data_IF_471853881819
#
_entry.id   IF_471853881819
#
_cell.length_a   1.000
_cell.length_b   1.000
_cell.length_c   1.000
_cell.angle_alpha   90.00
_cell.angle_beta   90.00
_cell.angle_gamma   90.00
#
_symmetry.space_group_name_H-M   'P 1'
#
loop_
_entity.id
_entity.type
_entity.pdbx_description
1 polymer ?
#
# COMPACT_ATOMS: atom_id res chain seq x y z
N UNK A 1 23.11 -20.79 20.34
CA UNK A 1 23.04 -20.51 19.30
C UNK A 1 21.56 -20.66 18.38
N UNK A 2 21.11 -19.44 18.00
CA UNK A 2 19.73 -19.26 17.24
C UNK A 2 19.52 -20.54 16.61
N UNK A 3 18.43 -20.75 16.72
CA UNK A 3 17.65 -21.87 15.75
C UNK A 3 16.81 -21.24 14.36
N UNK A 4 17.82 -21.80 13.31
CA UNK A 4 17.14 -21.72 12.25
C UNK A 4 15.68 -21.55 12.19
N UNK A 5 15.08 -20.69 11.37
CA UNK A 5 13.93 -20.38 11.36
C UNK A 5 13.29 -20.64 9.76
N UNK A 6 12.13 -21.24 9.65
CA UNK A 6 11.57 -21.41 8.35
C UNK A 6 10.13 -20.51 8.67
N UNK A 7 9.09 -20.32 7.48
CA UNK A 7 7.87 -19.65 7.89
C UNK A 7 6.96 -20.71 6.44
N UNK A 8 6.37 -21.03 6.93
CA UNK A 8 5.06 -21.85 5.92
C UNK A 8 3.77 -20.91 6.00
N UNK A 9 3.62 -19.89 4.99
CA UNK A 9 2.42 -18.97 4.97
C UNK A 9 1.35 -20.24 3.72
N UNK A 10 0.13 -19.84 4.27
CA UNK A 10 -0.89 -20.58 3.74
C UNK A 10 -2.02 -19.40 2.97
N UNK A 11 -1.84 -20.06 1.71
CA UNK A 11 -2.58 -18.42 0.35
C UNK A 11 -3.30 -20.14 -0.33
N UNK A 12 -3.84 -20.98 0.16
CA UNK A 12 -4.46 -22.04 -1.10
C UNK A 12 -5.93 -21.75 -0.88
N UNK A 13 -6.48 -20.85 -0.18
CA UNK A 13 -7.66 -20.52 -0.27
C UNK A 13 -8.04 -19.73 -1.24
N UNK A 14 -9.47 -20.45 -1.62
CA UNK A 14 -10.69 -20.00 -2.88
C UNK A 14 -10.51 -18.73 -2.53
N UNK A 15 -11.09 -17.99 -2.00
CA UNK A 15 -11.30 -16.60 -1.57
C UNK A 15 -12.69 -16.29 -2.07
N UNK A 16 -14.00 -16.71 -2.05
CA UNK A 16 -15.23 -16.70 -3.15
C UNK A 16 -15.70 -15.48 -2.66
N UNK A 17 -15.57 -15.53 -1.19
CA UNK A 17 -16.37 -14.14 -0.74
C UNK A 17 -15.64 -12.54 -1.28
N UNK A 18 -14.47 -12.91 -1.53
CA UNK A 18 -14.24 -11.52 -2.29
C UNK A 18 -14.97 -11.27 -3.44
N UNK A 19 -15.47 -12.14 -4.05
CA UNK A 19 -15.92 -11.62 -5.29
C UNK A 19 -15.30 -11.03 -6.35
N UNK A 20 -13.72 -12.02 -6.71
CA UNK A 20 -12.99 -11.13 -8.04
C UNK A 20 -12.28 -12.12 -8.12
N UNK A 21 -11.69 -12.04 -9.67
CA UNK A 21 -10.39 -12.67 -10.02
C UNK A 21 -9.11 -12.25 -9.92
N UNK A 22 -9.10 -11.14 -9.04
CA UNK A 22 -7.28 -11.91 -8.38
C UNK A 22 -8.02 -12.18 -7.16
N UNK A 23 -6.47 -12.95 -6.95
CA UNK A 23 -6.47 -13.94 -5.49
C UNK A 23 -7.03 -12.64 -4.58
N UNK A 24 -7.43 -13.90 -3.02
CA UNK A 24 -7.90 -13.03 -2.18
C UNK A 24 -6.59 -12.56 -1.15
N UNK A 25 -5.64 -12.95 -1.33
CA UNK A 25 -4.48 -12.37 -0.31
C UNK A 25 -3.68 -11.61 -0.79
N UNK A 26 -3.99 -11.15 -2.37
CA UNK A 26 -3.11 -9.67 -3.48
C UNK A 26 -4.38 -8.84 -3.56
N UNK A 27 -5.24 -8.67 -2.72
CA UNK A 27 -6.00 -7.35 -2.46
C UNK A 27 -5.09 -6.42 -1.89
N UNK A 28 -4.99 -5.26 -2.35
CA UNK A 28 -4.20 -4.32 -1.36
C UNK A 28 -5.27 -4.36 -0.37
N UNK A 29 -3.92 -3.08 0.46
CA UNK A 29 -4.07 -2.77 1.97
C UNK A 29 -2.87 -1.62 1.86
N UNK A 30 -3.18 -0.13 1.62
CA UNK A 30 -2.29 1.18 1.55
C UNK A 30 -1.47 0.88 0.46
N UNK A 31 -1.88 0.40 -0.54
CA UNK A 31 -1.44 0.27 -1.95
C UNK A 31 -0.44 -1.29 -1.87
N UNK A 32 -0.59 -2.01 -0.95
CA UNK A 32 0.14 -3.11 -0.85
C UNK A 32 -0.48 -4.76 -0.72
N UNK A 33 -0.31 -5.55 -1.61
CA UNK A 33 -0.88 -6.83 -1.55
C UNK A 33 -1.15 -6.81 -0.35
N UNK A 34 -2.31 -8.01 0.63
CA UNK A 34 -2.00 -7.92 2.10
C UNK A 34 -0.76 -9.52 2.59
N UNK A 35 -0.59 -9.83 1.60
CA UNK A 35 0.21 -11.22 1.82
C UNK A 35 1.74 -10.63 1.73
N UNK A 36 2.12 -9.07 0.94
CA UNK A 36 3.05 -9.30 1.26
C UNK A 36 3.61 -8.16 2.49
N UNK A 37 2.43 -7.61 3.23
CA UNK A 37 2.43 -7.19 4.66
C UNK A 37 2.78 -8.13 5.45
N UNK A 38 2.26 -9.35 5.28
CA UNK A 38 2.85 -9.71 6.37
C UNK A 38 4.56 -10.84 6.20
N UNK A 39 4.82 -11.07 4.95
CA UNK A 39 5.82 -11.32 4.46
C UNK A 39 6.91 -10.03 5.13
N UNK A 40 6.52 -9.11 4.83
CA UNK A 40 7.50 -7.91 5.42
C UNK A 40 8.14 -8.38 7.10
N UNK A 41 6.13 -8.96 7.81
CA UNK A 41 6.91 -8.89 8.99
C UNK A 41 7.87 -10.39 9.42
N UNK A 42 7.74 -11.03 8.52
CA UNK A 42 8.62 -12.60 8.44
C UNK A 42 10.13 -12.27 8.12
N UNK A 43 10.09 -11.27 7.04
CA UNK A 43 11.68 -10.90 6.92
C UNK A 43 12.29 -10.06 7.80
N UNK A 44 11.94 -9.66 9.15
CA UNK A 44 12.42 -8.82 10.06
C UNK A 44 13.35 -9.95 10.87
N UNK A 45 12.46 -11.26 10.87
CA UNK A 45 12.74 -12.98 11.43
C UNK A 45 14.14 -13.27 10.82
N UNK A 46 14.60 -12.58 9.63
CA UNK A 46 15.44 -13.26 8.60
C UNK A 46 15.59 -14.69 8.75
N UNK A 47 14.47 -15.42 8.15
CA UNK A 47 14.03 -16.63 8.34
C UNK A 47 14.96 -17.23 7.05
N UNK A 48 15.32 -18.37 7.36
CA UNK A 48 16.30 -19.29 6.19
C UNK A 48 15.50 -19.83 5.55
N UNK A 49 14.38 -19.77 5.39
CA UNK A 49 13.54 -20.60 4.31
C UNK A 49 12.13 -19.55 4.93
N UNK A 50 11.23 -19.84 2.89
CA UNK A 50 9.90 -19.17 3.35
C UNK A 50 9.82 -19.75 2.26
N UNK A 51 8.09 -20.67 2.10
CA UNK A 51 7.29 -21.34 1.64
C UNK A 51 6.06 -20.77 1.87
N UNK A 52 5.20 -20.69 0.52
CA UNK A 52 4.06 -19.46 0.36
C UNK A 52 3.33 -20.95 -0.13
N UNK A 53 2.26 -21.53 0.54
CA UNK A 53 1.25 -22.89 0.06
C UNK A 53 0.56 -21.85 -0.75
N UNK A 54 -0.13 -22.75 -2.03
CA UNK A 54 -0.57 -21.86 -3.17
C UNK A 54 -1.48 -22.93 -4.00
N UNK A 55 -2.76 -22.13 -4.23
CA UNK A 55 -3.89 -23.14 -5.05
C UNK A 55 -4.10 -22.80 -5.97
N UNK A 56 -5.73 -22.92 -6.27
CA UNK A 56 -5.93 -22.21 -7.46
C UNK A 56 -5.35 -20.84 -7.85
N UNK A 57 -5.01 -20.10 -8.99
CA UNK A 57 -4.44 -18.57 -9.47
C UNK A 57 -2.67 -18.80 -8.69
N UNK A 58 -2.35 -19.61 -8.45
CA UNK A 58 -0.91 -19.49 -8.43
C UNK A 58 0.07 -18.44 -9.17
N UNK A 59 -0.10 -18.76 -10.63
CA UNK A 59 0.70 -17.65 -11.03
C UNK A 59 0.58 -16.19 -10.93
N UNK A 60 -0.65 -15.82 -9.66
CA UNK A 60 -0.72 -14.64 -9.50
C UNK A 60 0.19 -13.63 -8.29
N UNK A 61 0.22 -15.40 -6.97
CA UNK A 61 1.05 -15.14 -6.06
C UNK A 61 2.53 -15.23 -6.60
N UNK A 62 3.20 -16.11 -7.62
CA UNK A 62 3.92 -16.59 -7.81
C UNK A 62 4.70 -14.80 -8.37
N UNK A 63 4.11 -14.45 -9.22
CA UNK A 63 4.16 -12.95 -10.07
C UNK A 63 4.43 -11.90 -8.80
N UNK A 64 3.77 -11.70 -7.89
CA UNK A 64 3.59 -10.71 -6.79
C UNK A 64 4.99 -11.07 -5.79
N UNK A 65 5.05 -12.53 -5.75
CA UNK A 65 5.82 -12.79 -4.34
C UNK A 65 7.47 -12.51 -5.07
N UNK A 66 7.65 -12.24 -6.89
CA UNK A 66 8.88 -12.10 -7.52
C UNK A 66 10.06 -13.27 -6.90
N UNK A 67 9.80 -14.34 -6.94
CA UNK A 67 10.79 -15.26 -6.03
C UNK A 67 11.31 -14.92 -4.58
N UNK A 68 10.78 -14.60 -4.11
CA UNK A 68 11.06 -14.24 -2.52
C UNK A 68 10.75 -15.42 -1.50
N UNK A 69 10.23 -16.26 -1.73
CA UNK A 69 9.96 -17.72 -1.38
C UNK A 69 9.62 -18.68 -2.26
N UNK A 70 9.48 -19.95 -1.87
CA UNK A 70 9.43 -20.87 -2.30
C UNK A 70 8.17 -21.18 -2.79
N UNK A 71 7.26 -21.88 -3.73
CA UNK A 71 5.64 -22.33 -3.76
C UNK A 71 5.74 -23.64 -3.35
N UNK A 72 4.83 -24.11 -2.37
CA UNK A 72 4.53 -25.60 -2.58
C UNK A 72 2.53 -25.41 -3.00
N UNK A 73 2.02 -26.37 -3.73
CA UNK A 73 1.01 -26.70 -4.41
C UNK A 73 0.32 -27.28 -3.74
N UNK A 74 -1.27 -26.62 -3.31
CA UNK A 74 -1.82 -27.22 -2.59
C UNK A 74 -3.13 -28.05 -3.65
N UNK A 75 -3.70 -29.05 -4.44
CA UNK A 75 -4.11 -29.93 -5.07
C UNK A 75 -4.84 -31.25 -4.88
N UNK A 76 -5.94 -31.53 -4.45
CA UNK A 76 -6.99 -30.71 -3.96
C UNK A 76 -6.94 -29.92 -2.38
N UNK A 77 -7.88 -29.31 -2.86
CA UNK A 77 -7.55 -28.47 -1.08
C UNK A 77 -8.69 -29.26 0.11
N UNK A 78 -8.14 -29.92 0.73
CA UNK A 78 -8.35 -30.96 1.68
C UNK A 78 -8.36 -30.38 3.07
N UNK A 79 -7.96 -29.36 3.34
CA UNK A 79 -8.13 -28.69 4.55
C UNK A 79 -6.47 -28.28 5.28
N UNK A 80 -6.28 -27.21 6.40
CA UNK A 80 -4.71 -26.76 6.71
C UNK A 80 -4.23 -27.72 7.09
N UNK A 81 -4.15 -28.77 7.49
CA UNK A 81 -3.05 -29.35 7.75
C UNK A 81 -2.81 -30.08 6.60
N UNK A 82 -3.72 -30.82 5.77
CA UNK A 82 -2.90 -30.89 4.39
C UNK A 82 -2.46 -29.88 3.89
N UNK A 83 -2.46 -28.37 3.42
CA UNK A 83 -1.83 -27.44 3.08
C UNK A 83 -0.32 -27.20 3.85
N UNK A 84 -0.06 -27.46 4.92
CA UNK A 84 1.22 -27.72 5.77
C UNK A 84 1.85 -28.73 4.94
N UNK A 85 1.10 -29.94 4.92
CA UNK A 85 2.21 -31.12 4.70
C UNK A 85 2.60 -30.85 2.89
N UNK A 86 2.14 -29.53 2.42
CA UNK A 86 3.00 -29.60 0.47
C UNK A 86 3.95 -28.58 1.14
N UNK A 87 4.54 -28.08 2.28
CA UNK A 87 5.31 -28.01 2.20
C UNK A 87 6.65 -28.96 3.09
N UNK A 88 6.39 -29.75 2.81
CA UNK A 88 7.61 -31.24 4.21
C UNK A 88 8.30 -31.02 2.69
N UNK A 89 8.26 -31.13 0.83
CA UNK A 89 9.28 -31.25 0.56
C UNK A 89 10.16 -30.05 0.24
N UNK A 90 9.99 -29.14 0.67
CA UNK A 90 10.52 -27.69 0.38
C UNK A 90 11.38 -27.60 1.33
N UNK A 91 11.34 -28.32 2.98
CA UNK A 91 11.48 -28.26 3.97
C UNK A 91 12.42 -29.45 4.30
N UNK A 92 12.54 -29.98 3.40
CA UNK A 92 13.33 -31.97 3.42
C UNK A 92 14.84 -30.92 3.72
N UNK A 93 15.15 -32.05 4.84
CA UNK A 93 16.82 -31.66 5.66
C UNK A 93 16.64 -30.67 6.17
N UNK A 94 15.11 -29.65 6.30
CA UNK A 94 15.39 -28.18 7.63
C UNK A 94 15.59 -28.85 8.50
N UNK A 95 16.36 -28.51 9.37
CA UNK A 95 16.29 -28.71 11.12
C UNK A 95 16.63 -26.90 11.85
N UNK A 96 14.85 -27.01 12.17
CA UNK A 96 14.50 -25.45 13.07
C UNK A 96 13.53 -25.64 13.49
N UNK A 97 13.03 -24.78 13.65
CA UNK A 97 12.07 -24.08 13.87
C UNK A 97 10.96 -23.31 12.96
N UNK A 98 9.71 -23.83 12.90
CA UNK A 98 8.82 -23.62 11.83
C UNK A 98 7.69 -22.66 12.24
N UNK A 99 7.31 -22.07 11.55
CA UNK A 99 6.02 -20.95 11.94
C UNK A 99 5.15 -21.29 10.32
N UNK A 100 4.04 -21.23 11.14
CA UNK A 100 2.50 -21.49 10.15
C UNK A 100 2.11 -20.33 10.24
N UNK A 101 2.16 -19.74 9.37
CA UNK A 101 0.84 -18.13 9.03
C UNK A 101 -0.30 -18.82 8.11
N UNK A 102 -1.21 -17.34 8.00
CA UNK A 102 -2.04 -17.18 7.18
C UNK A 102 -1.41 -16.00 6.26
N UNK A 103 -1.61 -16.32 4.87
CA UNK A 103 -1.69 -14.97 4.04
C UNK A 103 -3.02 -14.20 4.51
N UNK A 104 -3.45 -14.45 4.43
CA UNK A 104 -4.65 -12.77 4.85
C UNK A 104 -4.82 -12.72 6.28
N UNK A 105 -3.87 -13.44 7.15
CA UNK A 105 -3.81 -12.24 8.60
C UNK A 105 -2.40 -11.56 8.28
N UNK A 106 -3.11 -10.31 7.64
CA UNK A 106 -1.49 -9.20 7.52
C UNK A 106 -0.35 -8.53 8.12
N UNK A 107 -1.07 -8.37 9.48
CA UNK A 107 -0.44 -7.79 10.45
C UNK A 107 -0.01 -8.36 11.69
N UNK A 108 0.42 -9.68 11.53
CA UNK A 108 1.11 -10.23 12.71
C UNK A 108 2.29 -9.61 12.89
N UNK A 109 2.51 -9.31 14.50
CA UNK A 109 3.63 -8.36 14.32
C UNK A 109 4.79 -9.36 14.16
N UNK A 110 6.51 -9.15 14.27
CA UNK A 110 7.29 -9.91 14.14
C UNK A 110 7.56 -9.95 15.47
N UNK A 111 7.57 -9.22 16.20
CA UNK A 111 7.42 -9.33 17.95
C UNK A 111 6.90 -10.63 18.27
N UNK A 112 5.59 -10.79 17.83
CA UNK A 112 4.65 -11.77 18.63
C UNK A 112 5.08 -13.11 17.68
N UNK A 113 5.32 -12.88 16.55
CA UNK A 113 5.91 -13.96 16.42
C UNK A 113 7.34 -14.51 16.51
N UNK A 114 8.14 -13.84 16.81
CA UNK A 114 9.11 -13.99 17.81
C UNK A 114 8.92 -14.72 19.37
N UNK A 115 8.16 -14.15 19.82
CA UNK A 115 7.28 -14.83 20.81
C UNK A 115 6.76 -15.62 21.39
N UNK A 116 6.54 -16.12 20.21
CA UNK A 116 5.97 -17.93 19.75
C UNK A 116 7.24 -18.96 19.62
N UNK A 117 8.46 -18.06 19.00
CA UNK A 117 9.44 -19.02 18.63
C UNK A 117 10.45 -19.15 19.96
N UNK A 118 10.15 -17.65 21.17
CA UNK A 118 11.27 -17.93 22.27
C UNK A 118 10.16 -18.80 23.08
N UNK A 119 8.91 -19.09 22.98
CA UNK A 119 7.96 -19.73 23.79
C UNK A 119 8.28 -21.45 23.48
N UNK A 120 8.51 -21.76 21.78
CA UNK A 120 8.84 -22.97 21.45
C UNK A 120 10.28 -23.49 21.89
N UNK A 121 11.39 -22.32 22.18
CA UNK A 121 12.86 -22.80 23.25
C UNK A 121 12.53 -22.75 24.30
N UNK A 122 11.54 -22.94 24.88
CA UNK A 122 11.96 -22.86 26.24
C UNK A 122 12.18 -24.38 27.14
N UNK A 123 12.56 -24.25 28.24
CA UNK A 123 12.85 -25.10 28.60
C UNK A 123 12.23 -26.62 28.75
N UNK A 124 10.93 -26.34 29.22
CA UNK A 124 9.87 -27.59 29.02
C UNK A 124 9.67 -27.79 27.63
N UNK A 125 10.27 -27.37 26.61
CA UNK A 125 10.64 -27.62 25.06
C UNK A 125 9.13 -28.50 24.41
N UNK A 126 7.70 -27.41 24.78
CA UNK A 126 6.61 -27.50 23.80
C UNK A 126 6.75 -27.89 22.66
N UNK A 127 5.86 -28.99 21.97
CA UNK A 127 5.89 -29.73 20.71
C UNK A 127 5.21 -29.04 19.88
N UNK A 128 4.34 -28.20 20.07
CA UNK A 128 3.54 -26.88 19.71
C UNK A 128 3.51 -25.37 20.50
N UNK A 129 3.30 -24.54 19.45
CA UNK A 129 2.87 -23.25 20.45
C UNK A 129 1.81 -22.87 19.54
N UNK A 130 0.53 -22.26 19.90
CA UNK A 130 -0.09 -21.71 19.50
C UNK A 130 -0.43 -20.35 19.46
N UNK A 131 -0.79 -19.60 18.64
CA UNK A 131 -1.08 -18.21 19.06
C UNK A 131 -2.79 -18.16 18.76
N UNK A 132 -2.79 -17.62 20.06
CA UNK A 132 -4.60 -17.46 20.33
C UNK A 132 -4.83 -15.92 20.80
N UNK A 133 -6.21 -15.54 20.87
CA UNK A 133 -6.62 -14.17 21.06
C UNK A 133 -7.95 -13.89 21.98
N UNK A 134 -8.37 -13.36 22.56
CA UNK A 134 -9.74 -12.70 23.27
C UNK A 134 -10.55 -12.11 22.16
N UNK A 135 -11.41 -12.28 21.54
CA UNK A 135 -12.01 -10.80 20.72
C UNK A 135 -13.40 -10.62 21.62
N UNK A 136 -14.18 -9.81 21.03
CA UNK A 136 -15.16 -9.26 22.26
C UNK A 136 -16.41 -10.09 21.97
N UNK A 137 -16.33 -10.81 20.49
CA UNK A 137 -17.16 -11.95 19.88
C UNK A 137 -16.34 -13.25 19.66
N UNK A 138 -16.51 -13.79 20.39
CA UNK A 138 -15.84 -15.68 19.53
C UNK A 138 -16.46 -15.59 18.49
N UNK A 139 -17.43 -15.22 17.97
CA UNK A 139 -18.12 -15.98 16.75
C UNK A 139 -17.76 -17.80 16.81
N UNK A 140 -17.15 -17.43 15.15
CA UNK A 140 -17.46 -19.03 14.69
C UNK A 140 -15.92 -19.20 15.07
N UNK A 141 -14.86 -18.98 15.34
CA UNK A 141 -13.27 -19.11 15.80
C UNK A 141 -13.37 -20.20 16.45
N UNK A 142 -12.23 -21.37 16.06
CA UNK A 142 -11.95 -22.32 17.15
C UNK A 142 -11.78 -22.02 18.55
N UNK A 143 -11.60 -23.23 19.39
CA UNK A 143 -11.39 -22.77 20.86
C UNK A 143 -10.09 -23.12 21.20
N UNK A 144 -9.50 -22.61 22.07
CA UNK A 144 -8.05 -22.88 22.49
C UNK A 144 -8.48 -23.01 24.03
N UNK A 145 -8.25 -24.69 24.66
CA UNK A 145 -8.44 -24.88 26.01
C UNK A 145 -7.97 -25.53 26.76
N UNK A 146 -7.07 -24.16 28.06
CA UNK A 146 -5.56 -24.11 28.70
C UNK A 146 -5.83 -23.95 30.30
N UNK A 147 -5.06 -25.01 30.45
CA UNK A 147 -4.35 -24.92 32.18
C UNK A 147 -3.43 -23.93 32.11
N UNK A 148 -3.31 -22.93 32.53
CA UNK A 148 -2.36 -21.34 32.80
C UNK A 148 -2.10 -21.59 31.17
N UNK A 149 -0.75 -21.48 30.69
CA UNK A 149 -0.29 -21.50 29.50
C UNK A 149 -0.15 -22.67 28.73
N UNK A 150 -0.55 -23.97 29.51
CA UNK A 150 -0.54 -25.64 28.62
C UNK A 150 -1.82 -25.34 27.81
N UNK A 151 -1.87 -25.67 26.46
CA UNK A 151 -2.99 -26.03 26.24
C UNK A 151 -3.06 -27.44 26.31
N UNK A 152 -4.75 -27.86 26.66
CA UNK A 152 -4.96 -29.13 27.26
C UNK A 152 -5.96 -29.63 25.56
N UNK A 153 -6.75 -28.99 24.84
CA UNK A 153 -7.66 -29.35 23.86
C UNK A 153 -7.56 -28.18 22.88
N UNK A 154 -7.87 -28.17 21.71
CA UNK A 154 -8.06 -27.46 20.76
C UNK A 154 -9.46 -28.01 19.68
N UNK A 155 -10.62 -27.08 19.29
CA UNK A 155 -11.74 -27.51 19.08
C UNK A 155 -12.29 -26.86 17.89
N UNK A 156 -12.55 -27.17 16.44
CA UNK A 156 -13.03 -26.29 15.79
C UNK A 156 -14.72 -26.01 16.10
N UNK A 157 -15.20 -24.97 16.11
CA UNK A 157 -16.06 -24.51 16.56
C UNK A 157 -17.62 -25.42 16.23
N UNK A 158 -17.24 -26.11 14.64
CA UNK A 158 -18.69 -26.93 14.06
C UNK A 158 -18.14 -28.29 15.03
N UNK A 159 -17.33 -28.73 15.49
CA UNK A 159 -17.07 -29.93 16.48
C UNK A 159 -17.19 -29.29 17.92
N UNK A 160 -17.11 -28.36 18.62
CA UNK A 160 -17.01 -27.58 19.83
C UNK A 160 -18.71 -28.14 20.18
N UNK A 161 -18.36 -29.06 21.69
CA UNK A 161 -19.70 -28.84 22.62
C UNK A 161 -19.91 -27.21 23.17
N UNK A 162 -21.53 -27.33 23.87
CA UNK A 162 -21.71 -25.84 24.25
C UNK A 162 -20.81 -25.05 25.39
N UNK A 163 -20.05 -26.36 26.19
CA UNK A 163 -19.27 -25.71 27.15
C UNK A 163 -17.64 -24.84 27.12
N UNK A 164 -17.58 -26.00 25.72
CA UNK A 164 -16.52 -25.61 24.72
C UNK A 164 -16.69 -24.15 24.24
N UNK A 165 -17.24 -23.79 23.46
CA UNK A 165 -18.28 -22.56 22.75
C UNK A 165 -18.17 -21.54 24.02
N UNK A 166 -17.89 -21.93 25.29
CA UNK A 166 -18.47 -20.50 26.13
C UNK A 166 -16.73 -20.40 26.49
N UNK A 167 -16.08 -21.01 26.35
CA UNK A 167 -14.51 -20.35 26.19
C UNK A 167 -14.01 -19.27 25.38
N UNK A 168 -13.64 -17.81 26.11
CA UNK A 168 -13.57 -17.01 25.42
C UNK A 168 -12.36 -17.01 24.42
N UNK A 169 -11.00 -18.03 24.37
CA UNK A 169 -9.77 -17.58 24.02
C UNK A 169 -10.20 -18.44 22.51
N UNK A 170 -9.46 -18.09 21.88
CA UNK A 170 -9.93 -18.27 19.94
C UNK A 170 -8.66 -18.43 19.59
N UNK A 171 -8.50 -19.73 18.68
CA UNK A 171 -7.87 -20.10 18.01
C UNK A 171 -7.67 -18.83 16.66
N UNK A 172 -6.39 -18.34 16.26
CA UNK A 172 -5.79 -17.81 15.60
C UNK A 172 -5.28 -18.47 14.19
N UNK A 173 -5.47 -19.41 14.37
CA UNK A 173 -4.76 -20.69 13.49
C UNK A 173 -3.03 -20.36 13.16
N UNK A 174 -2.37 -19.93 13.91
CA UNK A 174 -1.36 -19.88 13.67
C UNK A 174 -0.30 -20.25 14.66
N UNK A 175 0.80 -21.03 14.12
CA UNK A 175 1.45 -22.08 15.00
C UNK A 175 2.95 -22.46 14.79
N UNK A 176 3.83 -22.64 15.97
CA UNK A 176 5.01 -22.90 15.85
C UNK A 176 5.40 -24.05 16.24
N UNK A 177 6.46 -24.84 15.26
CA UNK A 177 7.02 -25.65 16.08
C UNK A 177 7.74 -26.28 15.07
N UNK A 178 9.01 -26.89 15.76
CA UNK A 178 10.30 -27.77 15.30
C UNK A 178 9.66 -28.63 13.74
N UNK A 179 10.59 -28.32 13.25
CA UNK A 179 10.01 -29.11 11.44
C UNK A 179 9.82 -31.08 11.93
N UNK A 180 10.91 -31.23 12.36
CA UNK A 180 10.69 -33.12 12.54
C UNK A 180 9.27 -32.89 13.37
N UNK A 181 9.07 -32.49 14.33
CA UNK A 181 7.59 -32.25 15.10
C UNK A 181 6.55 -32.74 13.94
N UNK A 182 6.59 -31.43 13.62
CA UNK A 182 5.75 -31.06 12.81
C UNK A 182 4.70 -32.24 11.62
N UNK A 183 6.04 -32.41 10.95
CA UNK A 183 5.35 -33.03 10.08
C UNK A 183 5.16 -34.58 10.41
N UNK A 184 6.13 -35.18 11.47
CA UNK A 184 5.78 -36.71 12.00
C UNK A 184 4.13 -36.21 13.33
N UNK A 185 3.81 -34.66 13.56
CA UNK A 185 2.45 -34.93 13.97
C UNK A 185 1.10 -35.10 12.55
N UNK A 186 1.47 -33.83 11.73
CA UNK A 186 0.97 -33.93 10.86
C UNK A 186 0.67 -35.40 9.92
N UNK A 187 1.52 -35.88 9.95
CA UNK A 187 1.17 -37.73 9.30
C UNK A 187 0.37 -38.56 9.87
N UNK A 188 -0.26 -37.60 10.71
CA UNK A 188 -1.14 -38.81 11.74
C UNK A 188 -2.46 -38.22 11.63
N UNK A 189 -2.67 -37.21 11.61
CA UNK A 189 -3.82 -36.23 10.94
C UNK A 189 -4.60 -37.12 10.28
N UNK A 190 -6.15 -36.83 10.57
CA UNK A 190 -7.00 -37.58 9.71
C UNK A 190 -8.27 -36.46 9.36
N UNK A 191 -9.77 -36.78 8.31
CA UNK A 191 -10.06 -36.02 8.66
C UNK A 191 -11.13 -36.52 8.97
N UNK A 192 -11.51 -37.25 9.98
CA UNK A 192 -12.25 -37.45 10.95
C UNK A 192 -13.20 -36.75 11.89
N UNK A 193 -13.69 -35.62 11.04
CA UNK A 193 -14.26 -34.18 11.60
C UNK A 193 -15.65 -33.95 10.62
N UNK A 194 -16.56 -33.23 11.24
CA UNK A 194 -17.74 -32.51 10.93
C UNK A 194 -17.52 -32.06 9.10
N UNK A 195 -16.22 -31.45 9.01
CA UNK A 195 -16.32 -30.70 7.63
C UNK A 195 -15.40 -31.71 6.25
N UNK A 196 -14.96 -33.02 7.39
CA UNK A 196 -14.10 -33.83 6.51
C UNK A 196 -12.71 -33.19 5.69
N UNK A 197 -12.21 -32.18 6.51
CA UNK A 197 -11.12 -32.05 6.37
C UNK A 197 -9.61 -32.62 7.16
N UNK A 198 -8.82 -32.37 6.83
CA UNK A 198 -7.55 -32.67 7.39
C UNK A 198 -7.33 -30.92 8.20
N UNK A 199 -7.79 -30.64 9.69
CA UNK A 199 -7.41 -29.64 10.11
C UNK A 199 -6.07 -29.68 10.76
N UNK A 200 -5.50 -28.60 10.82
CA UNK A 200 -3.84 -27.96 11.13
C UNK A 200 -4.21 -28.40 12.99
N UNK A 201 -5.09 -28.00 13.73
CA UNK A 201 -5.44 -27.65 14.98
C UNK A 201 -5.37 -29.48 15.38
N UNK A 202 -4.91 -30.07 15.17
CA UNK A 202 -5.44 -31.59 15.54
C UNK A 202 -3.86 -31.86 15.70
N UNK A 203 -2.68 -31.54 15.49
CA UNK A 203 -1.61 -31.75 15.71
C UNK A 203 -0.89 -31.52 17.41
N UNK A 204 -1.91 -30.88 17.95
CA UNK A 204 -2.20 -30.22 19.22
C UNK A 204 -2.89 -31.47 20.22
N UNK A 205 -4.18 -31.77 19.68
CA UNK A 205 -4.75 -32.94 20.30
C UNK A 205 -3.96 -34.17 20.24
N UNK A 206 -3.43 -34.53 19.22
CA UNK A 206 -2.33 -35.43 18.78
C UNK A 206 -1.01 -35.67 19.89
N UNK A 207 -0.16 -34.52 20.01
CA UNK A 207 1.02 -34.21 20.72
C UNK A 207 0.28 -34.42 21.97
N UNK A 208 -0.75 -34.01 22.89
CA UNK A 208 -1.05 -33.79 23.62
C UNK A 208 -1.09 -35.77 24.32
N UNK A 209 -2.16 -36.48 23.50
CA UNK A 209 -2.34 -37.54 23.78
C UNK A 209 -0.76 -38.40 23.69
N UNK A 210 0.04 -37.87 23.39
CA UNK A 210 1.42 -38.35 23.40
C UNK A 210 2.11 -38.28 24.69
N UNK A 211 1.46 -37.62 25.57
CA UNK A 211 2.26 -36.71 26.77
C UNK A 211 2.63 -35.50 26.68
N UNK A 212 2.69 -35.23 25.48
CA UNK A 212 3.89 -33.54 25.20
C UNK A 212 3.33 -33.06 25.47
N UNK A 213 3.77 -31.69 26.16
CA UNK A 213 3.08 -30.37 26.22
C UNK A 213 2.94 -29.69 25.29
N UNK A 214 1.91 -28.60 24.92
CA UNK A 214 1.80 -27.41 23.92
C UNK A 214 1.60 -26.40 24.70
N UNK A 215 1.80 -25.38 24.38
CA UNK A 215 1.57 -23.81 25.02
C UNK A 215 1.10 -22.76 24.31
N UNK A 216 0.62 -22.28 24.74
CA UNK A 216 -0.27 -20.91 24.36
C UNK A 216 0.40 -19.47 24.18
N UNK A 217 0.34 -18.87 23.35
CA UNK A 217 1.27 -17.28 23.63
C UNK A 217 -0.44 -16.59 23.14
N UNK A 218 -0.80 -15.54 24.09
CA UNK A 218 -1.66 -14.65 23.42
C UNK A 218 -1.37 -13.56 22.88
N UNK A 219 -2.30 -12.37 22.12
CA UNK A 219 -2.10 -11.51 21.36
C UNK A 219 -3.39 -10.80 20.96
N UNK A 220 -2.95 -9.18 20.69
CA UNK A 220 -4.46 -8.50 20.48
C UNK A 220 -5.08 -9.04 18.70
N UNK A 221 -7.09 -8.93 19.37
CA UNK A 221 -7.29 -9.82 17.96
C UNK A 221 -6.62 -8.92 16.82
N UNK A 222 -6.49 -7.65 17.11
CA UNK A 222 -6.50 -6.59 15.86
C UNK A 222 -4.78 -7.32 14.91
N UNK A 223 -4.22 -7.54 15.63
CA UNK A 223 -2.68 -8.92 15.24
C UNK A 223 -3.31 -9.59 14.14
N UNK A 224 -4.41 -10.57 14.58
CA UNK A 224 -5.02 -11.95 14.00
C UNK A 224 -6.04 -11.81 13.53
N UNK A 225 -6.63 -11.07 12.97
CA UNK A 225 -8.15 -10.38 12.10
C UNK A 225 -7.62 -10.81 10.87
N UNK A 226 -8.26 -11.69 10.37
CA UNK A 226 -8.52 -12.72 9.13
C UNK A 226 -9.53 -11.86 8.14
N UNK A 227 -8.85 -11.44 7.17
CA UNK A 227 -9.54 -10.90 5.87
C UNK A 227 -10.44 -11.70 5.00
N UNK A 228 -11.56 -11.75 4.63
CA UNK A 228 -12.10 -12.96 3.80
C UNK A 228 -13.44 -11.89 2.89
N UNK A 229 -13.39 -10.74 3.35
CA UNK A 229 -14.44 -10.16 2.52
C UNK A 229 -14.06 -9.05 2.20
N UNK A 230 -14.91 -8.31 1.81
CA UNK A 230 -14.17 -6.51 1.28
C UNK A 230 -15.01 -5.32 2.53
N UNK A 231 -15.64 -6.08 3.27
CA UNK A 231 -16.11 -5.40 4.62
C UNK A 231 -15.01 -5.70 5.38
N UNK A 232 -14.28 -6.60 5.47
CA UNK A 232 -13.35 -7.12 6.23
C UNK A 232 -12.13 -6.68 6.00
N UNK A 233 -11.57 -6.03 4.48
CA UNK A 233 -10.79 -5.55 3.84
C UNK A 233 -10.79 -3.97 4.20
N UNK A 234 -11.84 -3.78 4.17
CA UNK A 234 -12.15 -2.24 4.06
C UNK A 234 -11.84 -2.02 6.10
N UNK A 235 -12.00 -2.58 6.67
CA UNK A 235 -11.71 -2.63 8.11
C UNK A 235 -10.38 -2.81 8.25
N UNK A 236 -9.88 -3.49 7.46
CA UNK A 236 -8.21 -3.13 7.80
C UNK A 236 -7.72 -2.22 7.27
N UNK A 237 -7.85 -1.51 6.33
CA UNK A 237 -7.41 0.05 5.63
C UNK A 237 -7.02 0.30 6.33
N UNK A 238 -8.90 0.68 7.20
CA UNK A 238 -9.09 1.60 7.71
C UNK A 238 -7.85 1.62 9.84
N UNK A 239 -8.02 0.19 10.03
CA UNK A 239 -6.84 0.30 11.01
C UNK A 239 -5.57 0.53 10.61
N UNK A 240 -4.75 0.28 9.58
CA UNK A 240 -4.06 0.46 9.09
C UNK A 240 -3.18 2.06 8.67
N UNK A 241 -4.50 2.66 8.23
CA UNK A 241 -4.44 3.62 8.47
C UNK A 241 -3.95 4.69 9.45
N UNK A 242 -5.37 4.48 10.53
CA UNK A 242 -4.88 4.75 11.68
C UNK A 242 -3.83 5.03 12.32
N UNK A 243 -2.83 3.40 11.99
CA UNK A 243 -1.94 3.01 12.66
C UNK A 243 -0.42 4.04 12.11
N UNK A 244 -1.10 4.39 10.50
CA UNK A 244 0.09 4.85 9.85
C UNK A 244 0.06 6.80 10.28
N UNK A 245 -1.11 6.77 10.54
CA UNK A 245 -1.18 8.37 10.72
C UNK A 245 -1.01 8.83 11.96
N UNK A 246 -0.75 7.88 13.35
CA UNK A 246 -0.01 8.20 14.77
C UNK A 246 1.48 7.90 14.40
N UNK A 247 1.95 6.98 13.88
CA UNK A 247 3.61 6.78 13.51
C UNK A 247 3.96 8.38 12.74
N UNK A 248 3.17 9.00 12.15
CA UNK A 248 3.58 10.30 11.01
C UNK A 248 3.63 11.09 12.27
N UNK A 249 2.51 11.47 13.06
CA UNK A 249 2.28 12.42 14.23
C UNK A 249 3.76 12.34 15.17
N UNK A 250 3.68 10.82 15.68
CA UNK A 250 5.22 10.64 16.59
C UNK A 250 6.43 10.96 15.40
N UNK A 251 6.13 10.96 14.15
CA UNK A 251 7.65 11.13 13.77
C UNK A 251 7.57 12.84 13.59
N UNK A 252 7.07 13.87 13.80
CA UNK A 252 6.53 15.15 13.79
C UNK A 252 5.83 15.54 12.76
N UNK A 253 5.11 15.13 12.09
CA UNK A 253 4.36 15.44 11.18
C UNK A 253 3.06 15.79 12.14
N UNK A 254 2.50 17.09 11.14
CA UNK A 254 1.22 17.81 11.90
C UNK A 254 0.18 17.62 11.13
N UNK A 255 -0.63 16.56 11.50
CA UNK A 255 -1.93 16.19 10.27
C UNK A 255 -3.04 17.48 11.37
N UNK A 256 -3.76 18.08 10.09
CA UNK A 256 -5.07 18.80 10.61
C UNK A 256 -6.36 18.38 11.24
N UNK A 257 -6.57 17.71 10.16
CA UNK A 257 -7.36 16.05 10.26
C UNK A 257 -7.41 15.06 9.49
N UNK A 258 -6.51 14.00 11.04
CA UNK A 258 -5.61 12.85 10.32
C UNK A 258 -6.37 12.07 10.08
N UNK A 259 -7.80 11.68 9.94
CA UNK A 259 -8.95 11.28 9.32
C UNK A 259 -9.21 11.01 7.82
N UNK A 260 -8.87 12.65 7.53
CA UNK A 260 -9.28 12.50 6.08
C UNK A 260 -7.80 12.19 5.17
N UNK A 261 -6.48 12.02 5.59
CA UNK A 261 -4.92 11.93 5.22
C UNK A 261 -5.04 10.14 5.00
N UNK A 262 -4.73 9.85 4.10
CA UNK A 262 -4.24 8.57 3.14
C UNK A 262 -2.95 8.55 2.62
N UNK A 263 -2.24 6.98 3.54
CA UNK A 263 -1.01 7.26 2.84
C UNK A 263 -0.90 5.47 2.23
N UNK A 264 -0.31 5.39 1.73
CA UNK A 264 0.48 4.73 0.99
C UNK A 264 1.83 3.76 2.06
N UNK A 265 1.57 1.80 1.67
CA UNK A 265 2.68 1.54 2.45
C UNK A 265 4.05 1.99 2.63
N UNK A 266 4.77 2.83 1.77
CA UNK A 266 6.21 3.31 1.39
C UNK A 266 6.03 4.75 1.96
N UNK A 267 5.07 5.61 1.97
CA UNK A 267 5.23 6.82 2.35
C UNK A 267 6.00 7.31 3.15
N UNK A 268 7.39 8.24 3.03
CA UNK A 268 8.07 8.69 4.05
C UNK A 268 7.59 10.23 4.26
N UNK A 269 7.83 10.59 5.72
CA UNK A 269 7.78 11.62 5.63
C UNK A 269 8.78 12.23 6.50
N UNK A 270 9.16 13.22 6.53
CA UNK A 270 10.53 13.97 7.03
C UNK A 270 10.01 15.35 8.31
N UNK A 271 10.82 15.73 9.00
CA UNK A 271 9.84 16.34 10.41
C UNK A 271 9.60 17.58 9.90
N UNK A 272 8.47 18.28 10.94
CA UNK A 272 7.59 19.49 10.60
C UNK A 272 7.01 19.68 9.32
N UNK A 273 6.38 18.20 8.79
CA UNK A 273 6.29 18.48 7.95
C UNK A 273 4.24 18.67 7.97
N UNK A 274 3.72 19.92 7.48
CA UNK A 274 2.45 20.24 7.73
C UNK A 274 1.19 19.08 6.61
N UNK A 275 0.13 18.53 7.03
CA UNK A 275 -0.58 18.46 6.32
C UNK A 275 -1.84 18.63 6.20
N UNK A 276 -2.59 18.96 5.42
CA UNK A 276 -4.04 19.92 5.50
C UNK A 276 -5.21 18.68 5.08
N UNK A 277 -6.48 18.85 5.09
CA UNK A 277 -7.43 17.75 5.15
C UNK A 277 -7.17 17.11 3.53
N UNK A 278 -7.95 15.98 3.33
CA UNK A 278 -8.70 15.38 2.59
C UNK A 278 -6.61 15.17 1.26
N UNK A 279 -5.56 14.92 1.55
CA UNK A 279 -4.26 14.76 0.93
C UNK A 279 -4.42 13.37 0.92
N UNK A 280 -4.09 12.62 -0.39
CA UNK A 280 -4.04 11.48 -0.60
C UNK A 280 -2.48 10.76 -0.95
N UNK A 281 -1.89 10.19 -0.53
CA UNK A 281 -0.75 9.91 -0.86
C UNK A 281 -0.48 8.12 -2.09
N UNK A 282 -0.70 8.03 -2.65
CA UNK A 282 -0.39 7.33 -3.53
C UNK A 282 1.01 6.69 -3.53
N UNK A 283 1.99 5.17 -3.86
CA UNK A 283 2.85 5.05 -3.63
C UNK A 283 4.22 5.78 -4.33
N UNK A 284 5.39 5.19 -3.81
CA UNK A 284 6.75 6.28 -4.12
C UNK A 284 6.66 7.57 -3.72
N UNK A 285 5.71 7.93 -2.87
CA UNK A 285 6.39 9.54 -2.22
C UNK A 285 7.45 9.72 -0.99
N UNK A 286 8.00 10.40 -1.21
CA UNK A 286 9.29 11.01 -0.37
C UNK A 286 8.92 12.59 -0.09
N UNK A 287 8.78 12.94 1.19
CA UNK A 287 8.42 14.44 1.66
C UNK A 287 9.05 14.75 2.69
N UNK A 288 10.61 15.90 2.13
CA UNK A 288 11.21 15.99 3.37
C UNK A 288 11.01 17.33 4.19
N UNK A 289 11.78 17.31 5.30
CA UNK A 289 11.91 18.77 6.05
C UNK A 289 10.87 19.46 6.09
N UNK A 290 10.23 20.49 6.76
CA UNK A 290 9.14 21.33 6.66
C UNK A 290 8.34 21.80 5.20
N UNK A 291 8.08 20.50 4.85
CA UNK A 291 6.91 20.61 3.80
C UNK A 291 5.82 21.34 3.97
N UNK A 292 5.27 22.29 3.52
CA UNK A 292 3.45 21.77 3.41
C UNK A 292 2.46 21.67 2.31
N UNK A 293 2.09 20.77 2.70
CA UNK A 293 0.52 19.91 1.92
C UNK A 293 -0.38 20.26 2.10
N UNK A 294 -0.98 21.19 1.45
CA UNK A 294 -1.85 22.09 1.58
C UNK A 294 -3.58 21.06 0.88
N UNK A 295 -4.85 21.35 1.32
CA UNK A 295 -6.10 20.48 1.25
C UNK A 295 -6.38 19.99 -0.01
N UNK A 296 -6.54 18.79 -0.31
CA UNK A 296 -7.17 18.14 -1.21
C UNK A 296 -6.35 18.05 -2.66
N UNK A 297 -5.13 17.16 -2.22
CA UNK A 297 -4.09 17.35 -3.04
C UNK A 297 -4.39 15.63 -3.47
N UNK A 298 -3.58 15.49 -4.46
CA UNK A 298 -3.05 13.74 -4.88
C UNK A 298 -1.65 13.54 -5.59
N UNK A 299 -1.42 12.91 -4.84
CA UNK A 299 0.31 12.93 -4.63
C UNK A 299 0.86 11.26 -4.70
N UNK A 300 1.64 10.83 -5.65
CA UNK A 300 2.38 9.55 -6.13
C UNK A 300 2.94 9.59 -6.90
N UNK A 301 4.52 8.94 -6.57
CA UNK A 301 5.57 8.84 -7.33
C UNK A 301 6.38 10.03 -7.50
N UNK A 302 6.42 10.60 -6.17
CA UNK A 302 6.87 11.96 -5.79
C UNK A 302 7.96 12.22 -5.14
N UNK A 303 9.32 12.88 -5.14
CA UNK A 303 9.91 13.61 -4.25
C UNK A 303 10.03 14.80 -3.88
N UNK A 304 9.51 15.72 -2.94
CA UNK A 304 9.48 16.95 -2.37
C UNK A 304 10.70 17.33 -1.59
N UNK A 305 11.42 18.02 -2.04
CA UNK A 305 12.05 18.89 -0.82
C UNK A 305 12.18 19.89 0.42
N UNK A 306 12.92 19.69 0.91
CA UNK A 306 12.97 20.80 1.96
C UNK A 306 12.34 21.45 1.87
N UNK A 307 10.99 22.33 2.67
CA UNK A 307 10.09 23.52 2.56
C UNK A 307 9.43 23.74 1.43
N UNK A 308 9.53 22.77 0.50
CA UNK A 308 8.14 22.96 -0.59
C UNK A 308 6.95 23.40 0.05
N UNK A 309 5.94 24.39 -0.75
CA UNK A 309 4.62 24.16 -0.40
C UNK A 309 3.78 23.80 -1.79
N UNK A 310 3.03 22.45 -1.41
CA UNK A 310 1.97 21.82 -2.31
C UNK A 310 0.80 22.10 -2.39
N UNK A 311 0.09 22.35 -3.57
CA UNK A 311 -1.78 22.47 -3.26
C UNK A 311 -1.82 23.98 -2.98
N UNK A 312 -3.25 24.35 -2.53
CA UNK A 312 -4.31 22.97 -2.38
C UNK A 312 -4.42 22.82 -4.12
N UNK A 313 -5.37 21.42 -3.90
CA UNK A 313 -5.85 21.06 -5.39
C UNK A 313 -4.99 20.75 -6.18
N UNK A 314 -3.53 20.38 -5.64
CA UNK A 314 -2.47 20.74 -6.43
C UNK A 314 -2.27 18.68 -6.71
N UNK A 315 -2.28 18.29 -8.13
CA UNK A 315 -1.95 16.67 -8.20
C UNK A 315 -0.43 16.64 -9.00
N UNK A 316 0.44 15.97 -8.17
CA UNK A 316 2.13 15.28 -8.39
C UNK A 316 1.59 14.02 -8.65
N UNK A 317 2.24 13.60 -10.13
CA UNK A 317 2.06 11.82 -10.79
C UNK A 317 3.97 11.77 -10.76
N UNK A 318 3.76 10.36 -11.16
CA UNK A 318 5.00 9.48 -11.06
C UNK A 318 6.36 10.08 -12.16
N UNK A 319 7.27 10.55 -11.38
CA UNK A 319 8.15 11.06 -11.46
C UNK A 319 8.38 12.39 -11.37
N UNK A 320 7.41 12.89 -10.80
CA UNK A 320 8.14 14.39 -10.46
C UNK A 320 8.98 14.72 -8.90
N UNK A 321 9.87 15.35 -9.15
CA UNK A 321 11.12 15.87 -8.26
C UNK A 321 10.47 17.35 -8.08
N UNK A 322 10.49 17.90 -6.96
CA UNK A 322 10.72 18.95 -5.96
C UNK A 322 11.83 19.71 -5.79
N UNK A 323 12.70 20.60 -6.49
CA UNK A 323 13.88 20.96 -5.93
C UNK A 323 13.26 21.83 -4.29
N UNK A 324 14.27 22.12 -3.34
CA UNK A 324 13.83 22.99 -2.62
C UNK A 324 13.45 24.29 -2.49
N UNK A 325 12.34 24.38 -1.74
CA UNK A 325 11.59 25.37 -1.42
C UNK A 325 10.65 25.54 -2.68
N UNK A 326 10.61 24.80 -3.57
CA UNK A 326 9.58 24.86 -4.96
C UNK A 326 8.10 25.23 -4.03
N UNK A 327 7.15 25.87 -4.81
CA UNK A 327 5.88 26.00 -5.28
C UNK A 327 5.32 25.44 -6.26
N UNK A 328 4.52 24.59 -5.60
CA UNK A 328 3.03 24.58 -6.30
C UNK A 328 1.85 24.62 -5.59
N UNK A 329 1.27 25.62 -6.40
CA UNK A 329 0.20 26.06 -6.47
C UNK A 329 -1.15 25.45 -6.34
N UNK A 330 -2.58 25.86 -6.55
CA UNK A 330 -3.95 25.36 -6.79
C UNK A 330 -4.10 24.81 -8.48
N UNK A 331 -4.97 23.44 -8.72
CA UNK A 331 -5.25 22.99 -9.45
C UNK A 331 -3.92 22.67 -10.84
N UNK A 332 -2.79 22.51 -10.51
CA UNK A 332 -1.36 22.59 -10.94
C UNK A 332 -1.41 20.87 -10.87
N UNK A 333 -0.98 20.29 -12.14
CA UNK A 333 -0.75 19.06 -12.54
C UNK A 333 0.83 18.63 -12.47
N UNK A 334 1.53 18.22 -12.30
CA UNK A 334 2.84 17.49 -12.62
C UNK A 334 3.13 16.11 -13.00
N UNK A 335 3.88 15.75 -13.84
CA UNK A 335 3.98 14.57 -14.52
C UNK A 335 5.62 14.18 -15.21
N UNK A 336 6.30 13.37 -14.40
CA UNK A 336 8.11 13.34 -15.09
C UNK A 336 8.50 14.54 -15.15
N UNK A 337 8.19 15.82 -14.13
CA UNK A 337 8.58 16.89 -13.89
C UNK A 337 10.16 17.34 -12.70
N UNK A 338 10.92 17.81 -13.28
CA UNK A 338 12.10 17.42 -12.51
C UNK A 338 12.23 19.55 -12.07
N UNK A 339 11.64 19.66 -11.51
CA UNK A 339 11.43 21.44 -10.71
C UNK A 339 12.80 21.78 -9.81
N UNK A 340 13.93 22.84 -10.31
CA UNK A 340 14.73 23.26 -9.37
C UNK A 340 14.50 23.84 -7.77
N UNK A 341 15.16 24.20 -7.05
CA UNK A 341 14.98 25.23 -6.14
C UNK A 341 14.24 26.58 -6.32
N UNK A 342 13.32 26.68 -5.79
CA UNK A 342 12.81 27.77 -5.69
C UNK A 342 11.67 28.02 -6.56
N UNK A 343 11.71 26.89 -7.91
CA UNK A 343 10.65 26.98 -9.02
C UNK A 343 9.11 27.36 -8.62
N UNK A 344 8.94 28.20 -9.46
CA UNK A 344 6.92 28.71 -8.76
C UNK A 344 6.11 27.97 -10.14
N UNK A 345 5.10 27.44 -9.15
CA UNK A 345 3.37 27.17 -10.45
C UNK A 345 3.09 27.22 -9.45
N UNK A 346 2.27 28.04 -9.47
CA UNK A 346 0.97 28.81 -8.62
C UNK A 346 -0.07 28.65 -8.73
N UNK A 347 -0.15 28.43 -10.40
CA UNK A 347 -2.21 28.22 -10.55
C UNK A 347 -1.84 27.90 -11.55
N UNK A 348 -2.69 26.62 -12.27
CA UNK A 348 -4.03 26.24 -12.96
C UNK A 348 -2.97 26.08 -14.76
N UNK A 349 -1.93 25.12 -13.80
CA UNK A 349 -0.54 24.65 -15.10
C UNK A 349 -0.58 23.34 -15.08
N UNK A 350 -0.39 22.60 -16.25
CA UNK A 350 0.52 21.45 -16.53
C UNK A 350 1.99 21.67 -16.92
N UNK A 351 3.13 21.09 -16.25
CA UNK A 351 4.39 20.91 -16.07
C UNK A 351 4.25 18.84 -16.38
N UNK A 352 4.68 18.74 -18.01
CA UNK A 352 4.41 17.47 -17.73
C UNK A 352 6.08 16.67 -18.93
N UNK A 353 7.02 16.18 -18.62
CA UNK A 353 8.43 15.40 -19.38
C UNK A 353 8.59 17.19 -19.58
N UNK A 354 9.14 17.90 -18.47
CA UNK A 354 9.81 19.01 -18.02
C UNK A 354 11.05 18.50 -17.13
N UNK A 355 12.23 19.85 -17.40
CA UNK A 355 13.09 19.98 -16.30
C UNK A 355 12.92 21.57 -16.25
N UNK A 356 13.76 22.02 -15.10
CA UNK A 356 13.26 23.47 -15.09
C UNK A 356 13.90 23.74 -13.90
N UNK A 357 15.35 24.84 -13.99
CA UNK A 357 15.85 25.42 -13.68
C UNK A 357 15.79 26.04 -12.15
N UNK A 358 16.52 26.72 -11.13
CA UNK A 358 16.31 27.22 -9.98
C UNK A 358 15.15 28.58 -10.23
N UNK A 359 14.73 28.76 -9.33
CA UNK A 359 13.88 30.44 -9.30
C UNK A 359 12.60 30.71 -10.94
N UNK A 360 12.89 29.54 -11.17
CA UNK A 360 12.18 30.17 -12.49
C UNK A 360 10.92 30.03 -12.22
N UNK A 361 9.80 31.02 -12.74
CA UNK A 361 8.01 31.24 -12.53
C UNK A 361 6.82 30.64 -13.63
N UNK A 362 6.34 30.04 -13.36
CA UNK A 362 5.08 29.98 -14.36
C UNK A 362 3.88 31.06 -14.19
N UNK A 363 3.78 31.93 -14.94
CA UNK A 363 2.24 32.28 -15.23
C UNK A 363 0.89 31.46 -15.04
N UNK A 364 0.27 31.67 -14.30
CA UNK A 364 -1.15 31.21 -14.80
C UNK A 364 -1.58 31.11 -16.07
N UNK A 365 -2.00 29.25 -15.79
CA UNK A 365 -2.55 28.37 -17.51
C UNK A 365 -1.12 28.43 -18.38
N UNK A 366 -0.01 28.09 -17.77
CA UNK A 366 1.38 27.43 -18.78
C UNK A 366 1.00 25.88 -18.89
N UNK A 367 1.31 25.88 -20.20
CA UNK A 367 1.11 24.19 -20.85
C UNK A 367 2.50 23.92 -21.11
N UNK A 368 3.24 22.43 -20.76
CA UNK A 368 4.37 22.15 -22.00
C UNK A 368 3.37 21.31 -22.46
N UNK A 369 3.32 21.66 -23.61
CA UNK A 369 2.62 20.54 -24.85
C UNK A 369 3.54 19.69 -25.20
N UNK A 370 3.38 18.29 -24.58
CA UNK A 370 4.75 17.43 -24.26
C UNK A 370 4.05 15.86 -25.30
N UNK A 371 2.85 16.09 -25.78
CA UNK A 371 2.62 14.95 -26.17
C UNK A 371 1.88 15.43 -28.12
N UNK A 372 2.43 14.64 -28.97
CA UNK A 372 2.20 14.95 -30.60
C UNK A 372 0.86 13.85 -30.57
N UNK A 373 0.67 13.39 -30.10
CA UNK A 373 -0.55 11.93 -30.60
C UNK A 373 0.33 10.71 -30.09
N UNK A 374 1.49 10.36 -30.67
CA UNK A 374 2.03 9.22 -31.09
C UNK A 374 3.38 9.13 -29.78
N UNK A 375 4.13 10.51 -29.31
CA UNK A 375 5.41 10.37 -29.03
C UNK A 375 5.14 11.90 -27.80
N UNK A 376 6.20 11.08 -26.92
CA UNK A 376 6.39 12.31 -25.60
C UNK A 376 7.88 13.22 -26.14
N UNK A 377 7.79 14.45 -25.97
CA UNK A 377 8.81 15.27 -25.88
C UNK A 377 9.18 15.82 -25.17
N UNK A 378 10.43 15.94 -24.49
CA UNK A 378 10.83 16.99 -23.43
C UNK A 378 10.64 18.85 -23.20
N UNK A 379 10.72 19.30 -22.81
CA UNK A 379 10.61 20.72 -22.36
C UNK A 379 11.83 21.11 -21.35
N UNK A 380 12.89 21.64 -22.04
CA UNK A 380 13.86 22.15 -20.65
C UNK A 380 13.75 23.71 -20.85
N UNK A 381 14.14 23.83 -19.49
CA UNK A 381 13.80 25.73 -19.19
C UNK A 381 14.90 26.10 -18.00
N UNK A 382 15.65 27.13 -18.53
CA UNK A 382 16.75 27.26 -17.92
C UNK A 382 16.28 27.79 -16.54
N UNK A 383 17.70 28.24 -15.19
CA UNK A 383 17.17 28.68 -14.22
C UNK A 383 16.63 30.51 -14.21
N UNK A 384 15.85 30.98 -13.44
CA UNK A 384 15.58 32.51 -13.49
C UNK A 384 14.39 32.73 -14.48
N UNK A 385 14.35 31.80 -14.80
CA UNK A 385 13.22 32.11 -16.29
C UNK A 385 11.69 32.18 -16.05
N UNK A 386 11.26 33.53 -16.63
CA UNK A 386 9.71 34.28 -16.64
C UNK A 386 8.91 33.38 -17.71
N UNK A 387 8.36 32.90 -17.32
CA UNK A 387 6.91 31.81 -18.10
C UNK A 387 5.41 32.89 -18.43
N UNK A 388 5.04 33.22 -18.45
CA UNK A 388 4.02 34.21 -18.69
C UNK A 388 2.68 33.42 -19.07
N UNK A 389 1.65 34.28 -18.37
CA UNK A 389 0.53 33.22 -18.29
C UNK A 389 -0.28 32.97 -19.71
N UNK A 390 -0.55 31.88 -19.63
CA UNK A 390 -1.32 31.39 -20.52
C UNK A 390 -0.51 30.94 -22.08
N UNK A 391 0.36 30.40 -21.76
CA UNK A 391 1.38 30.09 -22.47
C UNK A 391 2.09 28.87 -22.74
N UNK A 392 1.58 28.43 -24.31
CA UNK A 392 1.96 26.89 -25.14
C UNK A 392 3.38 27.09 -25.07
N UNK A 393 4.09 25.87 -24.35
CA UNK A 393 5.48 25.31 -24.79
C UNK A 393 5.29 24.52 -25.65
N UNK A 394 5.96 24.28 -26.86
CA UNK A 394 5.63 22.97 -27.65
C UNK A 394 7.03 22.06 -28.09
N UNK A 395 6.93 20.89 -26.93
CA UNK A 395 7.77 20.67 -27.09
C UNK A 395 7.93 19.29 -28.69
N UNK A 396 9.40 19.42 -28.68
CA UNK A 396 10.38 19.56 -28.14
C UNK A 396 10.96 20.97 -28.00
N UNK A 397 11.40 21.34 -26.92
CA UNK A 397 11.96 23.11 -27.14
C UNK A 397 12.72 23.33 -25.99
N UNK A 398 13.74 24.61 -25.95
CA UNK A 398 14.58 24.50 -24.88
C UNK A 398 14.35 26.45 -24.31
N UNK A 399 14.18 26.68 -23.32
CA UNK A 399 14.30 27.90 -23.21
C UNK A 399 15.17 28.24 -22.17
N UNK A 400 15.71 29.36 -22.42
CA UNK A 400 16.88 29.70 -21.68
C UNK A 400 16.82 30.17 -20.56
N UNK A 401 18.21 30.23 -19.93
CA UNK A 401 18.26 31.08 -18.41
C UNK A 401 17.97 32.59 -18.69
N UNK A 402 17.23 33.02 -17.57
CA UNK A 402 16.78 34.88 -17.16
C UNK A 402 15.71 34.97 -18.64
N UNK A 403 15.17 33.87 -19.36
CA UNK A 403 14.40 34.18 -20.68
C UNK A 403 13.52 34.51 -20.37
N UNK A 404 12.58 35.33 -20.84
CA UNK A 404 11.31 36.08 -20.51
C UNK A 404 9.98 35.25 -21.60
N UNK A 405 8.79 34.90 -21.64
CA UNK A 405 7.89 34.22 -22.65
C UNK A 405 6.94 35.13 -21.87
N UNK A 406 6.78 35.90 -23.06
CA UNK A 406 5.46 36.77 -22.68
C UNK A 406 3.93 36.35 -23.06
N UNK A 407 3.15 36.77 -22.01
CA UNK A 407 1.70 35.81 -21.73
C UNK A 407 1.05 35.45 -23.10
N UNK A 408 0.40 34.69 -23.16
CA UNK A 408 -0.31 34.37 -24.87
C UNK A 408 0.46 33.85 -25.37
N UNK A 409 1.88 33.40 -25.40
CA UNK A 409 2.17 33.18 -26.23
C UNK A 409 2.45 31.41 -26.58
N UNK A 410 2.23 31.10 -28.10
CA UNK A 410 2.97 30.17 -28.18
C UNK A 410 3.92 29.60 -29.00
N UNK A 411 4.78 29.21 -28.53
CA UNK A 411 6.16 29.02 -28.65
C UNK A 411 6.75 27.71 -29.16
N UNK A 412 7.41 27.59 -30.30
CA UNK A 412 7.51 26.33 -30.77
C UNK A 412 9.21 26.63 -31.08
N UNK A 413 10.00 27.19 -31.07
CA UNK A 413 11.33 27.29 -31.36
C UNK A 413 11.67 27.63 -30.13
N UNK A 414 12.88 27.08 -29.96
CA UNK A 414 14.05 27.31 -29.07
C UNK A 414 14.31 28.93 -28.50
N UNK A 415 14.62 29.01 -27.24
CA UNK A 415 14.28 30.94 -26.76
C UNK A 415 15.48 31.11 -26.08
N UNK A 416 16.42 32.17 -26.35
CA UNK A 416 17.89 31.90 -25.98
C UNK A 416 17.84 32.69 -24.53
N UNK A 417 19.17 32.51 -23.57
CA UNK A 417 19.34 33.08 -22.35
C UNK A 417 18.89 34.26 -22.46
N UNK A 418 18.19 34.77 -21.71
CA UNK A 418 17.81 36.61 -21.38
C UNK A 418 17.01 37.11 -22.72
N UNK A 419 16.38 36.15 -23.46
CA UNK A 419 15.59 36.28 -24.46
C UNK A 419 14.05 36.77 -24.15
N UNK A 420 13.55 37.77 -24.74
CA UNK A 420 12.41 38.01 -25.02
C UNK A 420 11.48 37.37 -25.81
N UNK A 421 10.75 36.07 -25.83
CA UNK A 421 9.93 35.99 -26.80
C UNK A 421 8.77 36.06 -26.65
N UNK A 422 7.87 36.56 -27.53
CA UNK A 422 6.86 37.20 -27.89
C UNK A 422 5.96 36.51 -29.06
N UNK A 423 4.94 35.86 -28.84
CA UNK A 423 4.12 35.25 -29.71
C UNK A 423 2.33 35.63 -29.47
N UNK A 424 2.12 36.57 -30.38
CA UNK A 424 0.79 36.67 -30.23
C UNK A 424 0.40 37.55 -31.74
N UNK A 425 -0.27 37.21 -32.14
CA UNK A 425 -1.38 38.00 -33.18
C UNK A 425 -1.56 39.83 -32.88
N UNK A 426 -2.01 40.46 -34.21
CA UNK A 426 -2.54 41.69 -34.06
C UNK A 426 -3.58 42.08 -33.10
N UNK A 427 -3.78 42.59 -32.47
CA UNK A 427 -5.30 43.04 -32.50
C UNK A 427 -6.23 44.01 -33.28
N UNK A 428 -7.16 43.63 -33.61
CA UNK A 428 -8.36 43.94 -34.46
C UNK A 428 -9.60 44.58 -33.63
N UNK A 429 -9.29 45.60 -33.85
CA UNK A 429 -11.01 46.42 -33.18
C UNK A 429 -12.03 46.64 -33.84
N UNK A 430 -13.30 46.50 -33.50
CA UNK A 430 -14.57 46.29 -34.37
C UNK A 430 -15.40 47.36 -33.64
N UNK A 431 -15.06 48.53 -34.14
CA UNK A 431 -16.20 49.22 -32.75
C UNK A 431 -17.57 48.95 -33.31
N UNK A 432 -18.60 48.81 -32.12
CA UNK A 432 -19.85 48.38 -32.47
C UNK A 432 -20.26 47.21 -33.00
N UNK A 433 -19.26 46.27 -32.98
CA UNK A 433 -19.50 45.04 -33.40
C UNK A 433 -20.67 44.31 -32.67
N UNK A 434 -20.54 44.90 -31.21
CA UNK A 434 -21.10 43.75 -30.23
C UNK A 434 -22.53 44.21 -30.18
N UNK A 435 -22.76 45.38 -30.42
CA UNK A 435 -24.08 46.19 -30.38
C UNK A 435 -25.28 45.84 -31.30
N UNK A 436 -24.20 45.20 -32.72
CA UNK A 436 -24.95 45.07 -34.06
C UNK A 436 -25.09 43.81 -34.41
N UNK A 437 -24.43 42.79 -33.44
CA UNK A 437 -24.44 41.36 -32.81
C UNK A 437 -25.81 41.06 -31.91
N UNK A 438 -25.76 41.73 -30.53
CA UNK A 438 -26.79 41.38 -29.77
C UNK A 438 -28.34 42.16 -30.47
N UNK A 439 -28.17 43.08 -30.96
CA UNK A 439 -29.82 43.67 -31.97
C UNK A 439 -29.98 42.45 -32.81
N UNK A 440 -29.31 41.86 -33.51
CA UNK A 440 -29.33 40.76 -34.20
C UNK A 440 -30.43 39.40 -32.99
N UNK A 441 -29.17 39.39 -32.56
CA UNK A 441 -29.92 38.10 -31.73
C UNK A 441 -30.98 38.42 -31.15
N UNK A 442 -31.97 39.24 -30.86
CA UNK A 442 -32.48 39.89 -30.07
C UNK A 442 -33.50 39.84 -30.99
N UNK A 443 -33.56 40.14 -32.24
CA UNK A 443 -34.74 39.73 -33.39
C UNK A 443 -34.83 38.47 -33.66
N UNK A 444 -33.77 37.41 -33.98
CA UNK A 444 -33.62 36.33 -34.02
C UNK A 444 -34.50 35.70 -33.19
N UNK A 445 -34.53 35.54 -31.91
CA UNK A 445 -34.95 35.09 -31.02
C UNK A 445 -36.39 35.54 -30.92
N UNK A 446 -36.91 36.52 -31.33
CA UNK A 446 -37.91 37.56 -30.88
C UNK A 446 -38.80 36.79 -32.03
N UNK A 447 -38.38 36.57 -33.34
CA UNK A 447 -39.08 35.55 -34.24
C UNK A 447 -39.39 34.02 -34.09
N UNK A 448 -38.37 33.33 -33.43
CA UNK A 448 -38.25 32.27 -32.92
C UNK A 448 -39.44 31.99 -31.94
N UNK A 449 -39.95 33.15 -31.69
CA UNK A 449 -40.80 32.81 -30.39
C UNK A 449 -42.41 33.10 -30.81
N UNK A 450 -42.47 33.45 -32.09
CA UNK A 450 -43.58 33.51 -33.12
C UNK A 450 -44.20 32.40 -33.74
#
# INVERSE_FOLDING_TARGET
>A
MSNKIAAIVLAAGKGTRMKSDLHKVLHPIAARPMLLHLMASVDELSPAKKVVVVGDKADQLEAALGGTAELAVQDPQLGTGHAVQQAEGALAGFDGDVLILYGDVPFVPAATMRAMLDRLGAADAPAVVVLAFEPADPLQYGRVITEGDRVVKMVEHKDATDAERAVRLCNSGLMAAKAHDLFALLARVTDDNAAKEFYLVDIVNIANADGRSCAVVKTDPDDVAGINSRAELAAAEAQWQAFKREEAMAGGASLRAPETVWFSWDTELGRDVTIEPNVFFGPGVKVADGVNIRANCHIEGATIGTGCEVGPFARLRPGTILGEKAKIGNFVETKKAVLGKGVKASHLTYLGDVTVGADTNFGAGTITCNYDGYFKYETEIGERAFIGSNSALVAPIRIGADAIVAAGSTVTRDVADGELRLVRGEQLVKPGWADRFHDAMRKKKAAEKK
#
